data_IF_038806218090
#
_entry.id   IF_038806218090
#
_cell.length_a   1.000
_cell.length_b   1.000
_cell.length_c   1.000
_cell.angle_alpha   90.00
_cell.angle_beta   90.00
_cell.angle_gamma   90.00
#
_symmetry.space_group_name_H-M   'P 1'
#
loop_
_entity.id
_entity.type
_entity.pdbx_description
1 polymer ?
#
# COMPACT_ATOMS: atom_id res chain seq x y z
N UNK A 1 -17.90 -14.90 -1.46
CA UNK A 1 -15.99 -14.57 -1.11
C UNK A 1 -16.07 -13.78 0.39
N UNK A 2 -15.35 -14.22 1.65
CA UNK A 2 -15.81 -13.81 2.39
C UNK A 2 -14.00 -12.56 3.08
N UNK A 3 -14.82 -11.50 2.88
CA UNK A 3 -13.27 -10.40 2.76
C UNK A 3 -13.08 -10.53 4.62
N UNK A 4 -12.46 -11.42 5.17
CA UNK A 4 -12.10 -11.21 6.52
C UNK A 4 -11.68 -9.62 6.38
N UNK A 5 -11.64 -9.25 7.26
CA UNK A 5 -10.11 -7.60 7.69
C UNK A 5 -9.62 -8.30 9.37
N UNK A 6 -9.12 -9.43 8.58
CA UNK A 6 -7.85 -9.66 9.43
C UNK A 6 -6.52 -9.08 9.83
N UNK A 7 -6.18 -7.82 10.19
CA UNK A 7 -5.76 -7.05 10.80
C UNK A 7 -5.46 -7.17 12.21
N UNK A 8 -4.68 -8.03 12.80
CA UNK A 8 -4.68 -8.21 15.22
C UNK A 8 -3.54 -7.32 14.86
N UNK A 9 -3.52 -6.55 15.55
CA UNK A 9 -2.63 -5.76 16.55
C UNK A 9 -2.67 -5.83 17.68
N UNK A 10 -1.09 -6.13 18.70
CA UNK A 10 -1.59 -6.53 20.34
C UNK A 10 -0.35 -5.51 20.81
N UNK A 11 -1.43 -4.22 21.24
CA UNK A 11 -0.73 -2.50 21.65
C UNK A 11 -0.90 -3.03 23.05
N UNK A 12 0.03 -3.04 24.03
CA UNK A 12 -0.17 -3.36 25.47
C UNK A 12 -0.12 -1.75 25.67
N UNK A 13 -0.53 -0.91 26.26
CA UNK A 13 -0.34 0.16 26.76
C UNK A 13 0.37 0.45 28.28
N UNK A 14 0.16 -0.58 29.55
CA UNK A 14 0.39 -1.18 30.55
C UNK A 14 1.76 -1.43 30.59
N UNK A 15 2.96 -0.79 31.22
CA UNK A 15 4.49 -0.69 31.27
C UNK A 15 4.27 -2.40 31.41
N UNK A 16 4.11 -2.58 33.12
CA UNK A 16 3.64 -3.79 33.43
C UNK A 16 3.42 -5.14 32.69
N UNK A 17 2.54 -5.14 32.03
CA UNK A 17 2.17 -5.94 31.28
C UNK A 17 2.72 -6.28 29.89
N UNK A 18 3.70 -4.88 29.38
CA UNK A 18 5.00 -5.14 27.85
C UNK A 18 6.11 -5.57 28.94
N UNK A 19 6.58 -5.17 30.29
CA UNK A 19 7.45 -6.01 30.80
C UNK A 19 7.39 -7.53 30.95
N UNK A 20 5.88 -8.15 31.06
CA UNK A 20 5.56 -9.32 31.13
C UNK A 20 5.39 -10.16 30.15
N UNK A 21 4.77 -9.41 29.08
CA UNK A 21 5.28 -9.90 27.27
C UNK A 21 6.47 -10.23 27.05
N UNK A 22 7.18 -9.07 27.22
CA UNK A 22 8.89 -9.12 26.86
C UNK A 22 9.74 -10.26 27.95
N UNK A 23 9.37 -10.56 28.86
CA UNK A 23 10.27 -11.82 29.31
C UNK A 23 9.61 -12.72 28.95
N UNK A 24 8.26 -12.68 28.60
CA UNK A 24 7.71 -14.66 27.87
C UNK A 24 8.19 -14.20 26.69
N UNK A 25 8.72 -13.87 25.70
CA UNK A 25 9.29 -13.27 24.46
C UNK A 25 10.17 -14.47 24.96
N UNK A 26 10.94 -13.40 25.32
CA UNK A 26 12.67 -13.36 25.69
C UNK A 26 12.99 -15.27 26.17
N UNK A 27 11.92 -15.77 27.09
CA UNK A 27 12.08 -16.89 28.21
C UNK A 27 11.84 -18.18 26.25
N UNK A 28 10.87 -17.64 25.54
CA UNK A 28 10.88 -18.28 24.49
C UNK A 28 11.90 -18.79 23.39
N UNK A 29 12.40 -17.68 23.26
CA UNK A 29 13.13 -17.40 22.32
C UNK A 29 14.49 -18.17 22.76
N UNK A 30 15.15 -18.05 24.58
CA UNK A 30 15.63 -18.86 24.91
C UNK A 30 15.64 -20.39 24.85
N UNK A 31 14.54 -20.61 25.15
CA UNK A 31 14.00 -22.23 24.78
C UNK A 31 14.26 -22.99 23.28
N UNK A 32 13.92 -22.02 22.27
CA UNK A 32 14.45 -22.45 20.86
C UNK A 32 15.82 -22.01 20.53
N UNK A 33 16.60 -21.33 21.13
CA UNK A 33 18.07 -21.14 21.18
C UNK A 33 18.45 -22.39 21.65
N UNK A 34 18.44 -23.10 22.53
CA UNK A 34 18.62 -24.12 23.30
C UNK A 34 18.40 -25.66 22.39
N UNK A 35 17.67 -25.60 22.10
CA UNK A 35 16.84 -26.40 20.95
C UNK A 35 17.63 -26.50 19.39
N UNK A 36 18.09 -25.53 18.95
CA UNK A 36 18.58 -24.79 17.96
C UNK A 36 20.35 -25.21 17.97
N UNK A 37 20.70 -25.20 19.47
CA UNK A 37 22.10 -25.30 19.56
C UNK A 37 22.49 -26.92 19.33
N UNK A 38 21.46 -27.71 20.18
CA UNK A 38 21.39 -28.84 20.14
C UNK A 38 21.38 -29.49 18.79
N UNK A 39 20.56 -28.98 18.06
CA UNK A 39 20.53 -29.29 16.60
C UNK A 39 21.73 -29.11 15.93
N UNK A 40 22.61 -28.00 16.18
CA UNK A 40 23.55 -27.49 15.37
C UNK A 40 24.74 -28.44 16.03
N UNK A 41 24.92 -28.42 17.34
CA UNK A 41 25.51 -30.15 18.58
C UNK A 41 26.03 -31.33 17.47
N UNK A 42 24.45 -31.56 17.13
CA UNK A 42 24.52 -32.80 16.17
C UNK A 42 25.06 -32.52 14.98
N UNK A 43 24.44 -31.79 14.21
CA UNK A 43 25.17 -31.66 12.73
C UNK A 43 26.48 -31.32 13.17
N UNK A 44 27.56 -31.19 14.52
CA UNK A 44 28.90 -30.63 13.87
C UNK A 44 29.40 -32.46 14.74
N UNK A 45 28.59 -33.17 15.01
CA UNK A 45 28.90 -33.98 15.63
C UNK A 45 29.41 -35.23 14.42
N UNK A 46 28.47 -35.14 13.83
CA UNK A 46 28.52 -35.44 11.91
C UNK A 46 29.49 -35.04 11.07
N UNK A 47 29.55 -33.83 11.56
CA UNK A 47 31.03 -33.09 10.43
C UNK A 47 32.73 -33.08 10.83
N UNK A 48 32.51 -33.80 11.97
CA UNK A 48 33.77 -33.96 12.54
C UNK A 48 34.15 -35.81 12.85
N UNK A 49 35.12 -36.36 12.38
CA UNK A 49 35.41 -37.45 12.67
C UNK A 49 35.91 -37.67 14.68
N UNK A 50 36.44 -39.26 14.73
CA UNK A 50 37.19 -39.14 16.07
C UNK A 50 38.83 -38.21 16.47
N UNK A 51 39.07 -38.24 15.30
CA UNK A 51 40.46 -37.29 15.06
C UNK A 51 40.02 -35.72 15.07
N UNK A 52 39.44 -34.99 14.94
CA UNK A 52 38.26 -34.04 14.86
C UNK A 52 38.75 -33.61 13.40
N UNK A 53 39.23 -34.04 12.32
CA UNK A 53 39.19 -34.15 11.00
C UNK A 53 38.02 -33.50 10.41
N UNK A 54 37.45 -32.36 9.89
CA UNK A 54 36.37 -32.37 9.22
C UNK A 54 35.74 -33.16 8.48
N UNK A 55 34.73 -33.72 7.77
CA UNK A 55 34.23 -34.79 6.92
C UNK A 55 33.40 -33.47 6.08
N UNK A 56 33.13 -33.83 4.74
CA UNK A 56 31.86 -33.66 3.84
C UNK A 56 30.89 -34.60 3.59
N UNK A 57 30.18 -34.01 3.32
CA UNK A 57 28.94 -35.04 2.87
C UNK A 57 29.34 -35.97 1.98
N UNK A 58 30.26 -36.05 1.24
CA UNK A 58 30.41 -37.19 0.30
C UNK A 58 31.54 -38.23 1.26
N UNK A 59 31.46 -38.14 2.22
CA UNK A 59 32.41 -38.50 3.55
C UNK A 59 31.20 -39.61 4.33
N UNK A 60 30.15 -38.61 3.90
CA UNK A 60 28.80 -39.52 4.86
C UNK A 60 28.17 -40.85 4.43
N UNK A 61 27.94 -42.04 5.36
CA UNK A 61 27.10 -42.97 5.01
C UNK A 61 25.67 -42.68 4.55
N UNK A 62 25.11 -43.52 3.98
CA UNK A 62 23.91 -43.19 3.10
C UNK A 62 22.75 -42.86 4.71
N UNK A 63 23.00 -43.39 5.55
CA UNK A 63 22.38 -43.06 7.15
C UNK A 63 22.56 -41.90 7.38
N UNK A 64 23.82 -41.38 7.66
CA UNK A 64 24.39 -40.50 8.20
C UNK A 64 24.20 -39.19 7.31
N UNK A 65 23.77 -39.44 5.92
CA UNK A 65 23.04 -38.32 4.67
C UNK A 65 21.74 -37.96 5.53
N UNK A 66 21.05 -39.22 5.39
CA UNK A 66 19.49 -39.55 5.91
C UNK A 66 19.34 -38.54 6.71
N UNK A 67 20.05 -39.04 8.15
CA UNK A 67 20.26 -38.47 9.22
C UNK A 67 20.32 -36.61 9.58
N UNK A 68 21.43 -36.34 8.76
CA UNK A 68 21.79 -34.60 8.61
C UNK A 68 20.53 -34.02 7.90
N UNK A 69 19.96 -34.62 7.12
CA UNK A 69 19.03 -33.83 6.48
C UNK A 69 17.53 -33.68 7.33
N UNK A 70 17.56 -35.20 7.94
CA UNK A 70 16.67 -34.85 9.07
C UNK A 70 16.61 -33.43 10.11
N UNK A 71 18.00 -33.52 10.32
CA UNK A 71 18.39 -32.59 11.57
C UNK A 71 18.09 -30.88 10.26
N UNK A 72 18.55 -31.03 9.14
CA UNK A 72 18.39 -29.70 8.72
C UNK A 72 16.88 -29.36 8.68
N UNK A 73 16.18 -30.36 8.23
CA UNK A 73 14.61 -29.88 7.89
C UNK A 73 13.97 -29.27 9.83
N UNK A 74 14.48 -30.16 10.44
CA UNK A 74 13.87 -29.82 11.80
C UNK A 74 14.16 -28.43 11.92
N UNK A 75 15.70 -28.17 11.86
CA UNK A 75 16.09 -26.71 12.15
C UNK A 75 15.60 -25.55 11.17
N UNK A 76 15.36 -26.28 9.99
CA UNK A 76 14.41 -25.04 8.74
C UNK A 76 13.07 -24.80 9.40
N UNK A 77 12.39 -25.84 9.83
CA UNK A 77 11.22 -26.06 10.84
C UNK A 77 10.72 -25.13 12.22
N UNK A 78 12.02 -24.96 12.96
CA UNK A 78 12.01 -24.28 14.00
C UNK A 78 12.39 -22.64 13.63
N UNK A 79 12.96 -22.54 12.66
CA UNK A 79 13.38 -21.26 12.30
C UNK A 79 12.18 -20.54 11.72
N UNK A 80 11.39 -21.36 10.97
CA UNK A 80 10.28 -20.85 10.43
C UNK A 80 9.10 -20.60 11.57
N UNK A 81 8.93 -21.31 12.48
CA UNK A 81 8.07 -21.04 13.44
C UNK A 81 8.24 -19.94 14.30
N UNK A 82 9.72 -19.79 14.40
CA UNK A 82 10.45 -18.62 15.22
C UNK A 82 9.91 -17.47 14.33
N UNK A 83 10.49 -17.07 13.12
CA UNK A 83 10.46 -16.37 12.34
C UNK A 83 8.78 -15.85 11.98
N UNK A 84 7.46 -16.66 11.82
CA UNK A 84 6.63 -16.57 11.77
C UNK A 84 5.73 -16.19 13.08
N UNK A 85 6.29 -16.54 14.21
CA UNK A 85 5.59 -16.47 15.67
C UNK A 85 5.59 -14.96 16.21
N UNK A 86 4.76 -14.38 16.91
CA UNK A 86 4.97 -12.81 17.46
C UNK A 86 6.25 -12.49 18.52
N UNK A 87 6.89 -13.76 18.57
CA UNK A 87 8.11 -13.52 19.25
C UNK A 87 8.97 -12.12 19.28
N UNK A 88 9.10 -12.55 17.64
CA UNK A 88 9.80 -11.58 16.92
C UNK A 88 9.62 -10.76 16.05
N UNK A 89 9.96 -9.78 15.41
CA UNK A 89 9.82 -8.76 14.09
C UNK A 89 10.06 -9.71 12.98
N UNK A 90 9.53 -9.95 12.14
CA UNK A 90 10.01 -10.83 10.48
C UNK A 90 11.07 -10.29 9.99
N UNK A 91 10.91 -8.76 10.23
CA UNK A 91 12.05 -7.47 9.12
C UNK A 91 12.46 -7.38 10.30
N UNK A 92 13.14 -6.75 11.86
CA UNK A 92 14.53 -6.22 12.26
C UNK A 92 14.44 -7.35 13.47
N UNK A 93 13.71 -8.36 13.54
CA UNK A 93 13.94 -9.19 14.36
C UNK A 93 13.97 -9.08 16.15
N UNK A 94 13.39 -7.65 16.24
CA UNK A 94 13.20 -6.70 17.64
C UNK A 94 12.09 -7.66 18.31
N UNK A 95 12.02 -8.02 19.58
CA UNK A 95 10.85 -8.64 20.20
C UNK A 95 10.12 -7.96 21.46
N UNK A 96 11.01 -6.93 21.72
CA UNK A 96 10.04 -6.21 23.35
C UNK A 96 8.91 -4.95 22.25
N UNK A 97 8.52 -5.17 21.19
CA UNK A 97 7.97 -3.68 20.75
C UNK A 97 6.44 -4.28 20.42
N UNK A 98 5.25 -3.72 20.32
CA UNK A 98 4.25 -3.57 19.93
C UNK A 98 3.99 -4.73 18.61
N UNK A 99 3.02 -5.36 18.50
CA UNK A 99 3.19 -6.01 16.80
C UNK A 99 1.84 -6.59 16.02
N UNK A 100 2.04 -6.09 15.01
CA UNK A 100 0.76 -6.54 13.93
C UNK A 100 1.18 -7.90 13.39
N UNK A 101 -0.04 -8.63 13.33
CA UNK A 101 -0.01 -9.61 12.51
C UNK A 101 -0.55 -9.37 11.14
N UNK A 102 0.49 -10.00 9.47
CA UNK A 102 0.07 -9.40 8.33
C UNK A 102 -0.40 -10.76 7.91
N UNK A 103 -1.89 -11.15 7.05
CA UNK A 103 -2.00 -12.66 7.08
C UNK A 103 -1.24 -12.94 5.87
N UNK A 104 -1.35 -12.20 5.23
CA UNK A 104 -1.02 -12.65 3.97
C UNK A 104 0.84 -13.30 3.87
N UNK A 105 1.09 -12.41 4.49
CA UNK A 105 2.66 -13.37 5.19
C UNK A 105 2.96 -14.36 6.51
N UNK A 106 1.66 -14.77 6.59
CA UNK A 106 1.50 -15.45 7.95
C UNK A 106 2.53 -15.01 9.31
N UNK A 107 3.12 -13.75 9.20
CA UNK A 107 3.58 -13.31 10.28
C UNK A 107 3.80 -12.44 11.28
N UNK A 108 4.25 -11.66 11.72
CA UNK A 108 4.47 -10.45 12.82
C UNK A 108 5.55 -9.86 12.16
N UNK A 109 4.90 -8.51 13.16
CA UNK A 109 5.73 -6.90 12.12
C UNK A 109 5.73 -6.40 13.68
N UNK A 110 7.09 -5.57 13.60
CA UNK A 110 6.57 -4.53 15.17
C UNK A 110 5.96 -3.04 14.32
N UNK A 111 4.81 -3.17 15.20
CA UNK A 111 4.33 -1.40 14.17
C UNK A 111 5.10 -0.64 13.63
N UNK A 112 5.99 -0.23 13.99
CA UNK A 112 7.11 0.62 13.23
C UNK A 112 7.59 -0.14 11.83
N UNK A 113 7.71 -1.16 11.70
CA UNK A 113 8.07 -2.08 10.16
C UNK A 113 7.22 -1.95 9.67
N UNK A 114 5.83 -2.54 10.42
CA UNK A 114 4.37 -3.12 10.03
C UNK A 114 4.04 -1.37 8.77
N UNK A 115 4.33 -0.51 10.08
CA UNK A 115 3.90 0.91 9.20
C UNK A 115 4.64 1.66 8.16
N UNK A 116 6.02 1.71 8.23
CA UNK A 116 6.90 1.64 7.10
C UNK A 116 6.79 0.71 5.87
N UNK A 117 6.61 -0.81 5.95
CA UNK A 117 6.02 -1.48 4.81
C UNK A 117 4.76 -0.78 4.22
N UNK A 118 3.78 -0.53 4.85
CA UNK A 118 2.41 -0.41 4.40
C UNK A 118 2.60 1.53 3.77
N UNK A 119 3.32 2.52 4.30
CA UNK A 119 3.48 3.81 3.94
C UNK A 119 4.81 3.22 2.50
N UNK A 120 5.24 2.16 2.36
CA UNK A 120 6.71 2.15 0.92
C UNK A 120 5.58 1.50 0.25
N UNK A 121 4.14 0.31 0.37
CA UNK A 121 3.46 0.21 -0.57
C UNK A 121 2.35 1.10 -1.02
N UNK A 122 1.84 1.71 0.06
CA UNK A 122 1.16 3.07 -0.51
C UNK A 122 2.03 3.98 -1.56
N UNK A 123 3.36 3.79 -1.26
CA UNK A 123 4.37 4.98 -2.31
C UNK A 123 4.40 4.08 -3.39
N UNK A 124 4.68 3.03 -3.76
CA UNK A 124 4.25 2.06 -4.58
C UNK A 124 3.21 1.49 -5.15
N UNK A 125 1.87 1.59 -4.71
CA UNK A 125 0.92 1.56 -5.93
C UNK A 125 0.32 2.64 -5.72
N UNK A 126 0.66 4.10 -5.69
CA UNK A 126 0.90 5.19 -5.98
C UNK A 126 1.55 5.01 -7.29
N UNK A 127 3.36 5.14 -7.08
CA UNK A 127 4.46 5.27 -8.11
C UNK A 127 3.76 4.38 -9.62
N UNK A 128 3.98 3.01 -9.45
CA UNK A 128 3.60 1.63 -10.45
C UNK A 128 2.29 2.02 -11.41
N UNK A 129 1.35 2.31 -10.79
CA UNK A 129 0.01 2.72 -10.65
C UNK A 129 -0.99 1.29 -11.91
N UNK A 130 -0.44 0.46 -12.48
CA UNK A 130 -1.06 -0.55 -13.63
C UNK A 130 0.48 -1.19 -14.27
N UNK A 131 1.67 -1.04 -13.92
CA UNK A 131 2.39 -1.57 -14.96
C UNK A 131 2.81 -2.58 -14.35
N UNK A 132 1.85 -4.02 -14.42
CA UNK A 132 2.65 -5.50 -14.07
C UNK A 132 4.11 -5.46 -14.00
N UNK A 133 5.02 -5.71 -12.60
CA UNK A 133 6.46 -5.70 -12.92
C UNK A 133 6.88 -6.68 -14.03
N UNK A 134 7.84 -5.87 -14.38
CA UNK A 134 7.98 -7.09 -15.44
C UNK A 134 9.13 -7.85 -14.59
N UNK A 135 8.98 -8.85 -13.94
CA UNK A 135 10.12 -9.72 -13.61
C UNK A 135 9.19 -10.83 -12.04
N UNK A 136 10.69 -11.71 -11.84
CA UNK A 136 9.72 -12.52 -10.65
C UNK A 136 9.99 -12.11 -9.40
N UNK A 137 11.03 -11.23 -9.07
CA UNK A 137 11.60 -10.36 -7.79
C UNK A 137 10.44 -9.38 -7.76
N UNK A 138 10.14 -8.22 -8.74
CA UNK A 138 9.22 -7.33 -8.52
C UNK A 138 7.85 -7.25 -8.73
N UNK A 139 7.83 -8.94 -9.48
CA UNK A 139 6.19 -9.07 -9.09
C UNK A 139 5.99 -9.92 -7.54
N UNK A 140 6.71 -10.55 -6.71
CA UNK A 140 6.94 -10.72 -5.62
C UNK A 140 7.27 -9.86 -4.30
N UNK A 141 7.74 -8.61 -4.79
CA UNK A 141 7.82 -7.26 -4.09
C UNK A 141 6.15 -6.87 -4.08
N UNK A 142 5.43 -6.62 -5.27
CA UNK A 142 4.88 -5.59 -5.17
C UNK A 142 3.41 -6.69 -4.56
N UNK A 143 3.01 -7.76 -5.36
CA UNK A 143 2.71 -8.68 -4.52
C UNK A 143 2.50 -8.62 -2.89
N UNK A 144 3.71 -8.83 -2.21
CA UNK A 144 4.18 -8.43 -1.05
C UNK A 144 3.50 -6.97 -0.50
N UNK A 145 3.28 -5.90 -1.20
CA UNK A 145 3.27 -4.67 -0.81
C UNK A 145 1.77 -4.38 -0.79
N UNK A 146 0.68 -5.07 -1.88
CA UNK A 146 -0.25 -5.35 -1.53
C UNK A 146 -1.18 -5.42 -0.40
N UNK A 147 -0.29 -6.37 0.34
CA UNK A 147 -0.58 -7.14 2.08
C UNK A 147 -0.54 -5.97 2.73
N UNK A 148 0.21 -4.88 2.59
CA UNK A 148 0.06 -3.80 3.30
C UNK A 148 -0.67 -3.06 3.12
N UNK A 149 -1.36 -2.79 1.97
CA UNK A 149 -2.29 -1.46 1.73
C UNK A 149 -3.75 -2.25 2.52
N UNK A 150 -3.81 -1.57 2.99
CA UNK A 150 -5.71 -1.51 3.99
C UNK A 150 -6.48 -1.41 2.55
N UNK A 151 -7.40 -2.11 2.35
CA UNK A 151 -8.08 -2.51 1.17
C UNK A 151 -9.17 -1.50 1.05
N UNK A 152 -9.44 -0.26 2.29
CA UNK A 152 -9.56 0.89 2.32
C UNK A 152 -9.34 1.89 1.45
N UNK A 153 -8.21 1.72 1.85
CA UNK A 153 -7.38 3.25 1.35
C UNK A 153 -7.13 2.91 -0.06
N UNK A 154 -6.89 1.70 -0.87
CA UNK A 154 -6.94 1.40 -2.17
C UNK A 154 -8.08 1.45 -3.00
N UNK A 155 -9.11 0.95 -2.53
CA UNK A 155 -10.72 1.45 -2.56
C UNK A 155 -11.00 2.86 -2.53
N UNK A 156 -10.44 3.82 -1.72
CA UNK A 156 -10.42 5.08 -1.96
C UNK A 156 -10.12 5.85 -2.76
N UNK A 157 -8.81 5.44 -2.95
CA UNK A 157 -7.63 5.97 -4.59
C UNK A 157 -8.33 5.94 -5.41
N UNK A 158 -8.69 4.08 -5.57
CA UNK A 158 -8.97 3.71 -7.12
C UNK A 158 -10.47 4.53 -7.27
N UNK A 159 -11.52 4.62 -6.37
CA UNK A 159 -12.47 5.75 -6.69
C UNK A 159 -12.30 7.25 -6.51
N UNK A 160 -11.54 7.64 -5.94
CA UNK A 160 -10.98 9.15 -6.16
C UNK A 160 -10.68 9.20 -8.11
N UNK A 161 -10.29 8.70 -8.47
CA UNK A 161 -9.85 8.53 -9.60
C UNK A 161 -10.80 8.02 -10.92
N UNK A 162 -11.61 7.35 -10.34
CA UNK A 162 -12.65 6.99 -11.61
C UNK A 162 -13.62 7.96 -11.35
N UNK A 163 -13.83 8.77 -9.99
CA UNK A 163 -14.79 10.04 -9.89
C UNK A 163 -14.13 11.18 -10.53
N UNK A 164 -12.54 11.20 -11.04
CA UNK A 164 -11.82 12.68 -11.61
C UNK A 164 -12.14 12.01 -12.91
N UNK A 165 -11.62 11.40 -13.34
CA UNK A 165 -12.00 10.67 -14.65
C UNK A 165 -13.22 10.79 -15.66
N UNK A 166 -14.27 10.05 -14.90
CA UNK A 166 -15.96 10.39 -15.11
C UNK A 166 -16.44 11.93 -15.26
N UNK A 167 -15.79 12.94 -14.29
CA UNK A 167 -16.10 14.05 -14.37
C UNK A 167 -15.57 14.69 -15.67
N UNK A 168 -13.97 14.80 -16.04
CA UNK A 168 -13.07 15.21 -17.40
C UNK A 168 -14.11 14.88 -18.25
N UNK A 169 -14.11 13.39 -18.10
CA UNK A 169 -14.91 12.79 -19.70
C UNK A 169 -16.09 13.13 -20.17
N UNK A 170 -17.03 13.78 -18.91
CA UNK A 170 -17.78 14.25 -19.30
C UNK A 170 -18.35 15.66 -19.83
N UNK A 171 -16.90 16.35 -19.77
CA UNK A 171 -16.69 17.50 -20.46
C UNK A 171 -17.22 17.06 -21.72
N UNK A 172 -16.76 16.55 -22.56
CA UNK A 172 -16.69 16.30 -23.87
C UNK A 172 -18.32 16.58 -24.46
N UNK A 173 -19.20 16.22 -24.04
CA UNK A 173 -20.43 16.07 -24.00
C UNK A 173 -21.04 17.94 -24.34
N UNK A 174 -20.36 18.88 -23.45
CA UNK A 174 -21.10 19.87 -22.51
C UNK A 174 -22.30 20.57 -24.20
N UNK A 175 -21.75 20.24 -25.72
CA UNK A 175 -22.45 21.11 -26.52
C UNK A 175 -22.80 20.00 -27.33
N UNK A 176 -23.65 20.20 -28.34
CA UNK A 176 -24.69 20.34 -27.84
C UNK A 176 -25.35 19.20 -26.86
N UNK A 177 -26.64 19.75 -26.46
CA UNK A 177 -27.64 19.87 -25.26
C UNK A 177 -27.91 18.35 -25.06
N UNK A 178 -27.94 17.75 -26.35
CA UNK A 178 -28.90 16.26 -26.51
C UNK A 178 -27.69 14.94 -26.27
N UNK A 179 -25.74 15.34 -26.03
CA UNK A 179 -25.16 14.10 -25.65
C UNK A 179 -25.11 13.88 -24.37
N UNK A 180 -25.17 12.12 -24.01
CA UNK A 180 -24.99 11.75 -23.05
C UNK A 180 -23.55 10.56 -23.04
N UNK A 181 -23.35 10.19 -21.99
CA UNK A 181 -22.27 9.30 -21.71
C UNK A 181 -23.16 7.97 -21.62
N UNK A 182 -23.22 6.82 -21.69
CA UNK A 182 -23.33 5.77 -21.15
C UNK A 182 -22.47 4.59 -20.37
N UNK A 183 -23.09 4.49 -18.91
CA UNK A 183 -22.33 3.74 -18.55
C UNK A 183 -21.07 2.85 -18.93
N UNK A 184 -21.54 2.07 -20.09
CA UNK A 184 -20.64 1.11 -21.16
C UNK A 184 -19.60 2.05 -21.29
N UNK A 185 -19.90 3.06 -21.97
CA UNK A 185 -19.04 3.88 -22.82
C UNK A 185 -18.14 4.17 -21.72
N UNK A 186 -18.36 4.70 -20.48
CA UNK A 186 -17.53 5.12 -19.42
C UNK A 186 -16.61 4.59 -18.59
N UNK A 187 -17.55 3.06 -18.75
CA UNK A 187 -16.63 1.49 -18.12
C UNK A 187 -15.23 1.04 -19.23
N UNK A 188 -15.66 1.51 -20.19
CA UNK A 188 -14.55 1.17 -21.49
C UNK A 188 -13.35 2.37 -21.74
N UNK A 189 -13.70 3.33 -21.77
CA UNK A 189 -12.79 4.92 -21.18
C UNK A 189 -11.99 4.90 -20.20
N UNK A 190 -12.57 4.38 -18.65
CA UNK A 190 -11.86 4.46 -17.44
C UNK A 190 -11.46 2.94 -17.83
N UNK A 191 -10.97 2.10 -18.18
CA UNK A 191 -10.80 0.84 -17.86
C UNK A 191 -11.15 0.17 -16.57
N UNK A 192 -12.84 0.71 -16.05
CA UNK A 192 -12.74 0.08 -14.31
C UNK A 192 -13.77 -0.63 -14.22
N UNK A 193 -13.98 -1.30 -13.22
CA UNK A 193 -15.15 -2.20 -12.82
C UNK A 193 -16.34 -1.27 -12.75
N UNK A 194 -17.68 -2.20 -13.69
CA UNK A 194 -18.71 -1.36 -13.37
C UNK A 194 -19.12 -1.00 -11.94
N UNK A 195 -19.06 -2.04 -11.17
CA UNK A 195 -19.63 -1.53 -9.51
C UNK A 195 -19.10 -0.14 -9.05
N UNK A 196 -17.53 -0.39 -9.25
CA UNK A 196 -16.94 1.08 -8.67
C UNK A 196 -17.11 2.60 -9.44
N UNK A 197 -17.44 2.29 -10.99
CA UNK A 197 -18.03 2.80 -11.80
C UNK A 197 -19.17 3.62 -11.01
N UNK A 198 -20.43 2.71 -10.80
CA UNK A 198 -21.89 2.64 -10.40
C UNK A 198 -21.93 3.36 -9.23
N UNK A 199 -20.81 2.90 -8.38
CA UNK A 199 -20.46 3.55 -6.83
C UNK A 199 -20.08 5.07 -6.89
N UNK A 200 -19.81 5.43 -7.84
CA UNK A 200 -18.80 6.85 -7.80
C UNK A 200 -20.37 7.91 -8.59
N UNK A 201 -20.67 7.38 -9.83
CA UNK A 201 -21.59 7.77 -10.75
C UNK A 201 -23.01 8.30 -9.59
N UNK A 202 -23.58 7.47 -8.71
CA UNK A 202 -24.13 7.63 -7.66
C UNK A 202 -23.83 9.21 -6.77
N UNK A 203 -22.26 9.15 -5.99
CA UNK A 203 -21.79 9.67 -4.98
C UNK A 203 -22.08 11.04 -5.73
N UNK A 204 -21.63 11.24 -7.46
CA UNK A 204 -21.55 12.53 -7.81
C UNK A 204 -23.34 12.91 -8.12
N UNK A 205 -24.32 12.42 -8.53
CA UNK A 205 -25.54 12.33 -8.75
C UNK A 205 -26.08 12.81 -7.10
N UNK A 206 -25.74 12.38 -5.94
CA UNK A 206 -26.38 12.77 -5.02
C UNK A 206 -25.28 14.43 -4.14
N UNK A 207 -24.09 14.98 -4.93
CA UNK A 207 -23.33 16.09 -4.46
C UNK A 207 -24.29 16.91 -5.78
N UNK A 208 -25.33 16.34 -6.69
CA UNK A 208 -25.85 17.37 -7.83
C UNK A 208 -24.30 17.88 -9.11
N UNK A 209 -23.77 17.08 -9.17
CA UNK A 209 -23.03 17.05 -10.41
C UNK A 209 -22.61 16.35 -11.55
N UNK A 210 -23.74 15.16 -11.60
CA UNK A 210 -23.94 14.71 -12.51
C UNK A 210 -25.64 14.57 -12.56
N UNK A 211 -26.53 14.40 -13.64
CA UNK A 211 -27.95 13.83 -13.63
C UNK A 211 -27.53 12.92 -14.19
N UNK A 212 -28.55 11.41 -13.75
CA UNK A 212 -28.32 10.06 -14.08
C UNK A 212 -30.20 9.98 -14.66
N UNK A 213 -29.99 9.05 -16.02
CA UNK A 213 -31.46 8.51 -16.25
C UNK A 213 -31.27 7.02 -16.59
N UNK A 214 -31.68 5.90 -15.54
CA UNK A 214 -31.42 4.50 -15.29
C UNK A 214 -32.54 4.58 -16.43
N UNK A 215 -32.51 3.70 -16.89
CA UNK A 215 -33.64 2.99 -18.21
C UNK A 215 -33.33 1.81 -18.19
N UNK A 216 -34.17 0.49 -18.17
CA UNK A 216 -33.63 -0.97 -17.70
C UNK A 216 -33.46 -1.55 -19.16
N UNK A 217 -32.53 -0.99 -19.77
CA UNK A 217 -31.79 -1.03 -20.98
C UNK A 217 -30.03 -0.70 -20.91
N UNK A 218 -29.92 0.87 -20.47
CA UNK A 218 -28.93 1.40 -20.16
C UNK A 218 -29.32 2.56 -18.95
N UNK A 219 -27.99 3.13 -18.71
CA UNK A 219 -27.64 4.36 -17.48
C UNK A 219 -27.36 5.29 -18.18
N UNK A 220 -28.05 6.43 -18.38
CA UNK A 220 -27.02 7.72 -19.29
C UNK A 220 -26.74 8.93 -18.00
N UNK A 221 -25.71 9.47 -18.15
CA UNK A 221 -25.06 10.80 -17.35
C UNK A 221 -24.98 11.78 -18.02
N UNK A 222 -25.23 12.73 -17.53
CA UNK A 222 -24.58 14.44 -17.95
C UNK A 222 -24.30 15.08 -17.09
N UNK A 223 -23.31 15.95 -17.28
CA UNK A 223 -22.50 16.61 -16.30
C UNK A 223 -23.92 17.86 -16.03
N UNK A 224 -23.90 18.32 -15.22
CA UNK A 224 -25.01 19.10 -14.53
C UNK A 224 -24.13 20.73 -15.12
N UNK A 225 -24.94 21.46 -16.19
CA UNK A 225 -24.56 22.69 -16.03
C UNK A 225 -23.69 23.30 -15.77
N UNK A 226 -23.76 23.76 -14.64
CA UNK A 226 -23.15 25.09 -13.96
C UNK A 226 -22.47 24.23 -13.06
N UNK A 227 -22.95 23.29 -11.51
CA UNK A 227 -21.68 22.84 -10.84
C UNK A 227 -20.57 21.75 -11.20
N UNK A 228 -21.33 20.82 -12.14
CA UNK A 228 -20.88 19.73 -12.56
C UNK A 228 -20.00 20.24 -13.78
N UNK A 229 -19.77 21.15 -14.44
CA UNK A 229 -18.86 21.82 -15.44
C UNK A 229 -17.93 22.42 -14.90
N UNK A 230 -18.59 23.32 -13.44
CA UNK A 230 -17.29 24.08 -12.88
C UNK A 230 -16.52 23.44 -12.18
N UNK A 231 -17.05 21.79 -11.39
CA UNK A 231 -15.89 20.69 -10.63
C UNK A 231 -15.43 20.21 -11.58
N UNK A 232 -15.56 19.85 -12.91
CA UNK A 232 -14.90 18.84 -13.85
C UNK A 232 -13.83 20.40 -14.41
N UNK A 233 -13.99 21.39 -14.78
CA UNK A 233 -12.77 22.27 -15.31
C UNK A 233 -11.98 22.68 -14.08
N UNK A 234 -12.53 22.69 -13.20
CA UNK A 234 -11.40 22.48 -12.08
C UNK A 234 -10.42 21.49 -11.95
N UNK A 235 -11.40 20.12 -11.91
CA UNK A 235 -10.25 19.29 -11.93
C UNK A 235 -9.50 18.87 -12.94
N UNK A 236 -9.64 19.11 -14.35
CA UNK A 236 -9.29 18.72 -15.51
C UNK A 236 -7.75 20.40 -15.58
N UNK A 237 -8.25 21.62 -14.72
CA UNK A 237 -7.30 22.54 -14.72
C UNK A 237 -6.49 21.85 -13.16
N UNK A 238 -6.66 21.53 -12.40
CA UNK A 238 -5.60 20.31 -11.43
C UNK A 238 -4.76 19.27 -12.18
N UNK A 239 -5.10 18.87 -13.23
CA UNK A 239 -4.51 18.43 -14.21
C UNK A 239 -3.80 18.88 -15.06
N UNK A 240 -3.77 19.81 -15.98
CA UNK A 240 -3.15 20.41 -16.47
C UNK A 240 -2.08 21.23 -16.38
N UNK A 241 -2.32 22.24 -15.16
CA UNK A 241 -1.03 23.05 -14.68
C UNK A 241 0.17 22.37 -14.38
N UNK A 242 0.05 20.84 -14.30
CA UNK A 242 1.86 20.61 -14.08
C UNK A 242 2.15 20.01 -15.31
N UNK A 243 2.14 19.64 -16.47
CA UNK A 243 3.03 19.01 -17.77
C UNK A 243 2.01 19.26 -19.23
N UNK A 244 1.07 19.93 -19.59
CA UNK A 244 0.25 19.98 -21.05
C UNK A 244 -0.03 21.22 -21.27
N UNK A 245 0.11 21.01 -22.95
CA UNK A 245 -0.54 21.91 -23.63
C UNK A 245 -2.28 21.90 -23.33
N UNK A 246 -3.13 23.59 -23.58
CA UNK A 246 -4.14 23.52 -23.13
C UNK A 246 -5.10 22.84 -23.75
N UNK A 247 -5.14 22.25 -24.83
CA UNK A 247 -6.22 21.72 -25.84
C UNK A 247 -7.06 20.23 -24.81
N UNK A 248 -8.24 20.63 -25.15
CA UNK A 248 -9.39 19.16 -24.58
C UNK A 248 -8.45 18.00 -25.37
N UNK A 249 -8.45 16.80 -24.51
CA UNK A 249 -8.59 15.63 -25.41
C UNK A 249 -9.36 15.41 -26.86
N UNK A 250 -9.06 15.07 -27.26
CA UNK A 250 -9.90 15.77 -29.13
C UNK A 250 -10.57 14.20 -29.48
N UNK A 251 -9.71 13.07 -28.59
CA UNK A 251 -10.37 12.01 -29.27
C UNK A 251 -10.19 10.83 -27.59
N UNK A 252 -9.98 9.73 -27.82
CA UNK A 252 -9.95 8.84 -27.08
C UNK A 252 -8.76 8.34 -26.39
N UNK A 253 -7.49 7.93 -27.00
CA UNK A 253 -6.77 8.14 -26.25
C UNK A 253 -6.03 8.84 -25.90
N UNK A 254 -5.93 10.69 -26.35
CA UNK A 254 -5.83 11.78 -25.82
C UNK A 254 -6.56 11.99 -24.10
N UNK A 255 -7.36 10.99 -23.99
CA UNK A 255 -8.18 11.03 -22.84
C UNK A 255 -7.46 10.15 -21.88
N UNK A 256 -7.23 8.91 -22.43
CA UNK A 256 -6.56 7.57 -21.91
C UNK A 256 -5.20 8.03 -21.30
N UNK A 257 -4.26 8.92 -21.84
CA UNK A 257 -3.14 9.80 -21.46
C UNK A 257 -3.64 10.63 -20.68
N UNK A 258 -4.67 11.19 -20.59
CA UNK A 258 -4.81 12.32 -19.80
C UNK A 258 -4.91 11.52 -18.15
N UNK A 259 -5.72 10.74 -18.53
CA UNK A 259 -6.12 9.78 -17.47
C UNK A 259 -4.96 8.92 -16.79
N UNK A 260 -4.06 8.45 -17.50
CA UNK A 260 -2.91 8.39 -17.44
C UNK A 260 -2.33 8.87 -16.40
N UNK A 261 -1.92 9.84 -16.93
CA UNK A 261 -0.92 11.40 -16.42
C UNK A 261 -1.16 11.82 -14.94
N UNK A 262 -2.99 11.64 -14.79
CA UNK A 262 -3.52 11.97 -13.31
C UNK A 262 -2.70 11.22 -12.64
N UNK A 263 -3.12 9.97 -12.78
CA UNK A 263 -2.37 8.71 -11.76
C UNK A 263 -1.13 9.38 -11.94
N UNK A 264 -0.01 9.50 -12.37
CA UNK A 264 1.17 10.03 -12.42
C UNK A 264 1.28 11.43 -11.52
N UNK A 265 0.22 12.21 -11.35
CA UNK A 265 0.63 13.32 -10.86
C UNK A 265 0.13 12.88 -9.49
N UNK A 266 -0.87 12.39 -9.04
CA UNK A 266 -1.38 11.79 -7.97
C UNK A 266 -0.37 11.25 -6.96
N UNK A 267 0.77 10.93 -8.05
CA UNK A 267 2.25 10.10 -7.59
C UNK A 267 2.92 11.00 -6.71
N UNK A 268 2.87 12.60 -7.78
CA UNK A 268 4.26 13.39 -8.11
C UNK A 268 3.38 14.01 -6.58
N UNK A 269 2.57 14.54 -6.42
CA UNK A 269 1.87 15.72 -5.45
C UNK A 269 2.53 15.72 -3.82
N UNK A 270 2.79 14.05 -3.44
CA UNK A 270 2.83 13.88 -2.14
C UNK A 270 3.70 13.22 -1.64
N UNK A 271 4.86 13.39 -1.63
CA UNK A 271 6.03 12.60 -0.63
C UNK A 271 6.88 13.46 -0.20
N UNK A 272 7.65 13.80 -1.31
CA UNK A 272 9.14 14.50 -0.39
C UNK A 272 8.98 15.56 0.03
N UNK A 273 8.23 16.49 -0.24
CA UNK A 273 8.38 18.31 0.36
C UNK A 273 7.67 18.22 1.98
N UNK A 274 6.82 16.75 2.29
CA UNK A 274 6.62 16.67 3.71
C UNK A 274 7.24 15.57 4.52
N UNK A 275 8.42 14.88 3.61
CA UNK A 275 9.50 14.14 4.88
C UNK A 275 10.47 15.19 4.63
N UNK A 276 10.95 15.88 3.41
CA UNK A 276 12.21 16.63 3.47
C UNK A 276 12.06 17.84 4.64
N UNK A 277 10.60 18.21 5.09
CA UNK A 277 10.43 19.46 5.82
C UNK A 277 10.38 19.05 7.36
N UNK A 278 9.99 17.54 7.70
CA UNK A 278 9.61 16.47 8.78
C UNK A 278 11.25 16.60 9.12
N UNK A 279 12.08 15.81 7.62
CA UNK A 279 13.30 15.51 8.29
C UNK A 279 14.62 16.94 8.50
N UNK A 280 14.05 17.84 7.83
CA UNK A 280 14.69 19.35 8.35
C UNK A 280 14.29 19.69 9.55
N UNK A 281 13.04 19.46 9.81
CA UNK A 281 12.80 20.04 11.61
C UNK A 281 13.25 18.92 12.54
N UNK A 282 13.10 17.91 12.28
CA UNK A 282 14.04 16.53 13.08
C UNK A 282 15.11 16.37 13.25
N UNK A 283 16.28 17.16 12.14
CA UNK A 283 17.61 17.40 12.18
C UNK A 283 17.83 18.68 13.26
N UNK A 284 17.06 19.77 13.09
CA UNK A 284 17.01 20.65 14.04
C UNK A 284 16.49 20.43 15.53
N UNK A 285 16.28 19.30 15.82
CA UNK A 285 15.61 18.66 16.99
C UNK A 285 14.19 19.34 17.79
N UNK A 286 13.45 20.01 16.77
CA UNK A 286 12.31 21.03 16.97
C UNK A 286 11.24 19.71 17.61
N UNK A 287 10.35 20.09 19.10
CA UNK A 287 9.65 19.22 19.06
C UNK A 287 8.83 18.88 18.58
N UNK A 288 7.63 17.80 18.81
CA UNK A 288 6.96 16.84 17.36
C UNK A 288 5.86 17.96 17.33
N UNK A 289 5.24 18.69 18.38
CA UNK A 289 4.18 19.16 18.58
C UNK A 289 4.40 20.83 17.81
N UNK A 290 5.50 21.08 17.87
CA UNK A 290 6.06 22.22 17.16
C UNK A 290 6.24 22.13 15.54
N UNK A 291 6.53 20.51 15.14
CA UNK A 291 6.74 20.18 13.85
C UNK A 291 5.47 20.04 13.13
N UNK A 292 4.44 18.88 14.05
CA UNK A 292 2.86 19.07 13.55
C UNK A 292 2.47 20.61 13.58
N UNK A 293 2.74 21.87 14.23
CA UNK A 293 2.00 23.01 13.92
C UNK A 293 2.78 23.46 13.01
N UNK A 294 3.97 23.62 12.14
CA UNK A 294 4.78 23.81 11.39
C UNK A 294 4.05 23.76 9.83
N UNK A 295 4.09 22.10 10.22
CA UNK A 295 3.20 21.32 8.74
C UNK A 295 1.87 22.32 8.50
N UNK A 296 1.11 22.28 9.93
CA UNK A 296 -0.25 22.17 9.85
C UNK A 296 -0.08 24.36 9.20
N UNK A 297 0.80 24.86 9.72
CA UNK A 297 0.84 26.70 8.78
C UNK A 297 1.12 26.49 7.67
N UNK A 298 1.91 25.38 7.11
CA UNK A 298 2.72 25.12 5.27
C UNK A 298 1.47 24.52 5.10
N UNK A 299 0.21 23.84 5.23
CA UNK A 299 -0.81 23.72 4.80
C UNK A 299 -1.65 25.00 4.46
N UNK A 300 -1.86 25.21 5.63
CA UNK A 300 -2.88 26.56 5.51
C UNK A 300 -2.29 27.74 4.60
N UNK A 301 -0.66 27.84 4.66
CA UNK A 301 -0.68 28.89 4.00
C UNK A 301 -0.42 28.75 1.99
N UNK A 302 -0.44 27.04 1.68
CA UNK A 302 -0.95 26.85 0.27
C UNK A 302 -2.53 26.40 -0.46
N UNK A 303 -3.27 26.01 1.02
CA UNK A 303 -4.56 26.66 0.92
C UNK A 303 -5.22 28.32 0.81
N UNK A 304 -4.17 28.91 1.41
CA UNK A 304 -4.67 30.62 1.38
C UNK A 304 -3.96 30.68 -0.34
N UNK A 305 -2.72 30.36 -0.48
CA UNK A 305 -2.08 30.43 -2.16
C UNK A 305 -3.05 30.30 -3.53
N UNK A 306 -3.72 29.12 -3.14
CA UNK A 306 -4.58 28.56 -4.26
C UNK A 306 -5.50 28.99 -3.66
N UNK A 307 -6.52 29.67 -2.44
CA UNK A 307 -7.70 30.80 -2.41
C UNK A 307 -7.28 32.25 -2.80
N UNK A 308 -6.32 32.83 -2.50
CA UNK A 308 -5.55 33.60 -3.24
C UNK A 308 -4.92 34.50 -4.67
N UNK A 309 -4.86 33.11 -5.03
CA UNK A 309 -4.88 33.21 -6.86
C UNK A 309 -5.89 33.33 -7.56
N UNK A 310 -6.90 33.15 -7.03
CA UNK A 310 -8.67 33.17 -7.57
C UNK A 310 -9.11 34.53 -7.46
N UNK A 311 -8.17 35.47 -7.10
CA UNK A 311 -8.54 37.33 -7.11
C UNK A 311 -8.08 37.84 -8.27
#
# INVERSE_FOLDING_TARGET
MIYMRDKRAIVLKNPKLQKIRNNLRDLLLKAVSVKWNALFDDMNRLRFDSNGIRRTIDDFSEEEVKYFRRLQKEQAKLKDIQRRSILMCISCGVSDRDMVYNKSYDGWYCTECYDMHREHAKFLFQTIGKTKPYGHEDTTMHELLETFVDYEVSHEIELKLVREGILIYLLRFRYPKDDYATLEEIQKVLDRNQKAVRHVLKSLNKEKLVELEDTPNSLKVWLTQHRGTIEAERTLRTIRSDSFDHTFPTDLEDFKLLIGHRSDMIEYENPDLYEQLANSLKSKKVPKEEIKRKIEEHKKHFENILEGGLK
#
